data_IF_471864498410
#
_entry.id   IF_471864498410
#
_cell.length_a   1.000
_cell.length_b   1.000
_cell.length_c   1.000
_cell.angle_alpha   90.00
_cell.angle_beta   90.00
_cell.angle_gamma   90.00
#
_symmetry.space_group_name_H-M   'P 1'
#
loop_
_entity.id
_entity.type
_entity.pdbx_description
1 polymer ?
#
# COMPACT_ATOMS: atom_id res chain seq x y z
N UNK A 1 2.02 10.61 15.03
CA UNK A 1 1.73 9.36 14.11
C UNK A 1 2.58 9.27 12.99
N UNK A 2 3.30 7.82 13.40
CA UNK A 2 4.07 7.24 12.41
C UNK A 2 3.40 6.38 11.77
N UNK A 3 3.17 6.30 10.21
CA UNK A 3 3.09 5.49 8.99
C UNK A 3 3.68 4.54 8.53
N UNK A 4 3.48 3.61 8.93
CA UNK A 4 4.27 2.35 8.17
C UNK A 4 3.25 2.10 6.81
N UNK A 5 4.39 1.66 5.79
CA UNK A 5 3.42 1.31 4.69
C UNK A 5 4.23 0.25 3.76
N UNK A 6 3.28 -1.01 3.69
CA UNK A 6 3.91 -2.33 2.84
C UNK A 6 3.14 -2.08 1.65
N UNK A 7 3.36 -2.86 0.68
CA UNK A 7 3.40 -3.17 -0.86
C UNK A 7 2.38 -4.48 -0.62
N UNK A 8 1.11 -3.95 -0.93
CA UNK A 8 -0.30 -5.16 -0.91
C UNK A 8 -0.61 -6.01 0.77
N UNK A 9 -0.18 -4.85 1.76
CA UNK A 9 -0.54 -5.07 2.40
C UNK A 9 -2.24 -5.69 3.00
N UNK A 10 -3.26 -5.43 2.30
CA UNK A 10 -4.26 -5.76 2.70
C UNK A 10 -4.11 -7.64 2.12
N UNK A 11 -3.49 -7.67 1.08
CA UNK A 11 -3.46 -8.99 0.10
C UNK A 11 -1.92 -9.69 1.55
N UNK A 12 -1.39 -9.32 2.18
CA UNK A 12 -0.49 -10.69 2.57
C UNK A 12 -0.39 -9.73 4.24
N UNK A 13 0.40 -8.69 4.34
CA UNK A 13 1.10 -8.58 5.78
C UNK A 13 0.05 -8.60 7.24
N UNK A 14 -0.87 -7.82 6.66
CA UNK A 14 -2.09 -7.55 7.61
C UNK A 14 -2.52 -9.07 8.72
N UNK A 15 -2.24 -10.11 7.80
CA UNK A 15 -2.13 -11.44 8.50
C UNK A 15 -1.40 -11.40 9.82
N UNK A 16 -0.09 -11.42 9.42
CA UNK A 16 1.00 -11.31 10.54
C UNK A 16 0.79 -10.47 11.67
N UNK A 17 0.94 -9.16 11.18
CA UNK A 17 0.20 -7.92 11.93
C UNK A 17 -0.95 -8.43 13.21
N UNK A 18 -1.76 -9.15 12.54
CA UNK A 18 -3.06 -9.17 13.63
C UNK A 18 -2.84 -10.12 14.10
N UNK A 19 -1.93 -11.33 13.94
CA UNK A 19 -1.90 -12.78 14.10
C UNK A 19 -0.86 -12.26 15.31
N UNK A 20 0.27 -11.84 15.32
CA UNK A 20 1.17 -10.87 16.01
C UNK A 20 0.59 -10.38 17.43
N UNK A 21 0.01 -9.28 16.75
CA UNK A 21 -0.99 -8.42 18.54
C UNK A 21 -1.65 -9.62 19.23
N UNK A 22 -2.72 -10.43 18.12
CA UNK A 22 -3.57 -11.44 19.23
C UNK A 22 -2.48 -12.50 19.91
N UNK A 23 -1.73 -13.41 19.32
CA UNK A 23 -0.77 -14.00 20.35
C UNK A 23 0.01 -13.58 21.51
N UNK A 24 0.20 -12.42 21.47
CA UNK A 24 1.05 -11.90 22.59
C UNK A 24 0.21 -10.47 23.33
N UNK A 25 -0.83 -10.44 22.84
CA UNK A 25 -2.12 -9.48 23.72
C UNK A 25 -1.13 -7.97 23.77
N UNK A 26 -0.65 -7.24 22.38
CA UNK A 26 0.28 -6.48 22.77
C UNK A 26 -0.58 -5.56 23.19
N UNK A 27 -1.98 -5.50 22.26
CA UNK A 27 -2.52 -3.85 22.08
C UNK A 27 -4.04 -4.30 21.09
N UNK A 28 -5.21 -3.55 21.62
CA UNK A 28 -6.21 -3.72 20.83
C UNK A 28 -6.00 -2.82 19.93
N UNK A 29 -6.12 -3.15 18.72
CA UNK A 29 -5.76 -2.44 17.17
C UNK A 29 -7.39 -1.72 17.03
N UNK A 30 -6.88 -1.06 16.44
CA UNK A 30 -7.90 -0.07 15.68
C UNK A 30 -8.18 -0.64 14.09
N UNK A 31 -9.04 -0.88 13.56
CA UNK A 31 -8.86 -1.54 12.32
C UNK A 31 -9.99 -0.97 11.41
N UNK A 32 -9.46 -0.66 9.91
CA UNK A 32 -10.58 -0.10 8.99
C UNK A 32 -10.51 -1.80 8.40
N UNK A 33 -11.71 -1.99 7.87
CA UNK A 33 -12.33 -2.86 6.90
C UNK A 33 -12.87 -2.53 5.18
N UNK A 34 -12.14 -3.40 4.25
CA UNK A 34 -13.39 -3.42 3.06
C UNK A 34 -13.55 -5.06 2.93
N UNK A 35 -14.57 -4.68 3.23
CA UNK A 35 -15.61 -6.58 2.77
C UNK A 35 -14.32 -7.26 3.97
N UNK A 36 -13.95 -8.38 3.79
CA UNK A 36 -13.20 -9.35 4.42
C UNK A 36 -11.70 -8.96 4.83
N UNK A 37 -11.15 -8.24 4.08
CA UNK A 37 -9.85 -7.42 4.21
C UNK A 37 -9.59 -6.18 5.13
N UNK A 38 -8.68 -6.42 6.27
CA UNK A 38 -8.39 -4.97 6.71
C UNK A 38 -7.15 -3.87 5.92
N UNK A 39 -8.04 -2.76 5.77
CA UNK A 39 -7.41 -1.59 4.45
C UNK A 39 -6.48 -0.93 5.55
N UNK A 40 -6.27 -0.93 6.64
CA UNK A 40 -5.23 -0.11 7.59
C UNK A 40 -5.83 -0.96 9.35
N UNK A 41 -4.14 -0.90 9.63
CA UNK A 41 -4.62 -1.43 11.37
C UNK A 41 -3.83 0.03 12.01
N UNK A 42 -4.01 0.40 12.82
CA UNK A 42 -3.21 1.23 13.86
C UNK A 42 -3.46 0.78 14.91
N UNK A 43 -2.12 0.59 15.55
CA UNK A 43 -1.88 0.35 16.82
C UNK A 43 -0.33 1.30 17.62
N UNK A 44 -1.56 1.91 18.99
CA UNK A 44 -0.59 3.06 19.83
C UNK A 44 -0.53 4.50 18.49
N UNK A 45 0.81 4.34 18.39
CA UNK A 45 1.17 5.46 17.68
C UNK A 45 1.76 5.25 15.93
N UNK A 46 1.64 4.18 15.73
CA UNK A 46 1.89 3.36 14.32
C UNK A 46 0.57 3.20 13.54
N UNK A 47 0.55 3.79 12.53
CA UNK A 47 -0.92 3.08 11.10
C UNK A 47 -0.09 2.36 10.20
N UNK A 48 -0.37 1.06 9.58
CA UNK A 48 0.17 0.38 9.29
C UNK A 48 -0.97 0.80 7.67
N UNK A 49 -0.61 1.14 6.58
CA UNK A 49 -1.13 1.13 5.40
C UNK A 49 -0.55 0.59 4.13
N UNK A 50 -1.43 0.59 3.23
CA UNK A 50 -1.58 -0.52 1.62
C UNK A 50 -0.76 0.68 0.75
N UNK A 51 0.45 0.67 0.59
CA UNK A 51 0.39 1.29 -1.24
C UNK A 51 -0.01 1.18 -2.36
N UNK A 52 -0.43 0.20 -2.11
CA UNK A 52 -1.41 -0.71 -3.70
C UNK A 52 -2.69 0.31 -3.53
N UNK A 53 -2.87 0.85 -2.76
CA UNK A 53 -4.63 1.70 -2.51
C UNK A 53 -4.03 3.03 -3.27
N UNK A 54 -2.29 3.40 -3.36
CA UNK A 54 -1.92 4.98 -3.61
C UNK A 54 -1.40 4.44 -5.34
N UNK A 55 -0.51 3.67 -5.30
CA UNK A 55 0.26 3.12 -6.43
C UNK A 55 -0.32 2.06 -7.11
N UNK A 56 -0.94 1.97 -7.62
CA UNK A 56 -1.99 0.15 -8.83
C UNK A 56 -0.98 -0.29 -9.32
N UNK A 57 0.59 -0.40 -8.99
CA UNK A 57 1.33 -1.14 -10.01
C UNK A 57 2.08 -1.83 -9.44
N UNK A 58 2.98 -2.74 -9.90
CA UNK A 58 3.84 -3.86 -9.15
C UNK A 58 5.08 -2.95 -8.44
N UNK A 59 5.41 -3.22 -7.78
CA UNK A 59 6.45 -3.17 -7.09
C UNK A 59 7.69 -2.69 -7.65
N UNK A 60 7.97 -4.05 -8.61
CA UNK A 60 9.36 -3.79 -10.08
C UNK A 60 8.77 -2.56 -10.75
N UNK A 61 7.52 -1.96 -11.16
CA UNK A 61 7.64 -0.72 -12.00
C UNK A 61 7.45 0.47 -11.05
N UNK A 62 7.52 0.58 -9.83
CA UNK A 62 7.71 1.58 -9.43
C UNK A 62 8.85 2.70 -9.55
N UNK A 63 10.19 1.92 -9.60
CA UNK A 63 11.67 2.79 -10.28
C UNK A 63 11.46 3.12 -10.99
N UNK A 64 11.13 2.84 -12.22
CA UNK A 64 11.05 3.58 -13.90
C UNK A 64 9.82 4.51 -13.31
N UNK A 65 8.76 4.48 -12.56
CA UNK A 65 7.34 5.33 -13.01
C UNK A 65 7.90 6.81 -12.20
N UNK A 66 9.01 6.81 -11.25
CA UNK A 66 9.35 7.49 -10.30
C UNK A 66 10.79 7.89 -10.66
N UNK A 67 11.43 7.75 -11.83
CA UNK A 67 12.44 7.66 -12.04
C UNK A 67 13.95 7.58 -11.28
N UNK A 68 13.62 6.43 -10.65
CA UNK A 68 14.65 5.98 -9.17
C UNK A 68 15.34 5.09 -10.35
N UNK A 69 16.75 5.24 -10.13
CA UNK A 69 17.74 3.66 -10.12
C UNK A 69 17.33 2.64 -9.29
N UNK A 70 17.13 1.37 -9.44
CA UNK A 70 17.19 0.11 -8.32
C UNK A 70 18.34 0.51 -7.47
N UNK A 71 18.72 -0.01 -6.61
CA UNK A 71 20.04 0.00 -5.77
C UNK A 71 20.58 -1.62 -6.21
N UNK A 72 19.81 -3.04 -6.42
CA UNK A 72 20.28 -4.05 -7.01
C UNK A 72 19.54 -4.48 -8.74
N UNK A 73 20.36 -4.06 -9.36
CA UNK A 73 19.71 -5.21 -10.41
C UNK A 73 19.70 -6.61 -10.58
N UNK A 74 18.76 -6.99 -10.40
CA UNK A 74 18.99 -8.51 -10.30
C UNK A 74 17.56 -9.43 -10.17
N UNK A 75 17.58 -10.67 -10.18
CA UNK A 75 16.10 -11.41 -9.45
C UNK A 75 16.19 -12.00 -8.42
N UNK A 76 15.57 -12.50 -7.14
CA UNK A 76 15.61 -13.76 -6.68
C UNK A 76 14.78 -14.89 -6.25
N UNK A 77 15.33 -15.61 -6.57
CA UNK A 77 14.94 -17.40 -6.77
C UNK A 77 13.70 -17.56 -5.38
N UNK A 78 12.20 -16.78 -5.74
CA UNK A 78 11.39 -17.42 -5.02
C UNK A 78 10.73 -18.58 -4.62
N UNK A 79 11.24 -19.58 -5.18
CA UNK A 79 11.00 -21.23 -5.29
C UNK A 79 12.25 -21.72 -4.07
N UNK A 80 12.81 -20.78 -4.03
CA UNK A 80 14.21 -21.79 -3.72
C UNK A 80 14.09 -20.96 -2.08
N UNK A 81 13.65 -20.31 -2.07
CA UNK A 81 13.66 -19.74 -0.21
C UNK A 81 12.75 -21.00 0.81
N UNK A 82 13.41 -21.66 0.85
CA UNK A 82 13.31 -23.11 2.02
C UNK A 82 13.98 -23.34 2.81
N UNK A 83 13.79 -23.52 4.12
CA UNK A 83 14.71 -24.28 5.02
C UNK A 83 15.66 -24.82 4.46
N UNK A 84 15.77 -25.38 3.93
CA UNK A 84 16.71 -26.24 3.30
C UNK A 84 17.92 -25.76 2.95
N UNK A 85 17.49 -24.33 2.01
CA UNK A 85 18.68 -24.12 1.48
C UNK A 85 18.87 -22.62 1.49
N UNK A 86 18.97 -21.98 3.34
CA UNK A 86 19.01 -20.77 4.17
C UNK A 86 20.79 -20.89 4.07
N UNK A 87 21.24 -22.20 4.32
CA UNK A 87 23.07 -22.17 4.23
C UNK A 87 23.67 -22.50 2.84
N UNK A 88 22.94 -22.54 2.05
CA UNK A 88 23.67 -22.93 0.42
C UNK A 88 23.68 -21.41 -0.11
N UNK A 89 25.49 -21.93 -0.47
CA UNK A 89 26.48 -21.32 -0.87
C UNK A 89 26.74 -21.96 -2.19
N UNK A 90 26.51 -21.39 -3.64
CA UNK A 90 26.66 -22.45 -4.73
C UNK A 90 26.49 -21.47 -6.12
N UNK A 91 26.21 -22.80 -7.13
CA UNK A 91 25.83 -21.98 -8.53
C UNK A 91 24.23 -21.24 -8.20
N UNK A 92 24.25 -19.86 -9.28
CA UNK A 92 22.41 -19.18 -9.03
C UNK A 92 21.56 -20.50 -9.15
N UNK A 93 20.91 -20.90 -8.95
CA UNK A 93 19.40 -21.91 -8.80
C UNK A 93 19.12 -21.73 -10.03
N UNK A 94 18.01 -22.97 -10.79
CA UNK A 94 17.54 -23.12 -11.73
C UNK A 94 16.64 -22.01 -11.93
N UNK A 95 16.63 -21.70 -13.44
CA UNK A 95 15.62 -20.77 -13.75
C UNK A 95 14.09 -21.27 -13.41
N UNK A 96 14.02 -22.27 -12.76
CA UNK A 96 12.54 -22.78 -12.63
C UNK A 96 12.04 -22.17 -11.41
N UNK A 97 13.02 -21.69 -10.60
CA UNK A 97 13.25 -21.46 -9.09
C UNK A 97 12.60 -19.49 -9.19
N UNK A 98 12.54 -19.13 -10.51
CA UNK A 98 12.15 -17.88 -10.30
C UNK A 98 11.34 -17.11 -11.03
N UNK A 99 10.12 -18.33 -11.48
CA UNK A 99 9.15 -18.31 -11.71
C UNK A 99 9.32 -18.09 -13.35
N UNK A 100 9.36 -18.75 -13.77
CA UNK A 100 9.62 -19.09 -15.60
C UNK A 100 8.44 -18.61 -16.24
N UNK A 101 7.75 -18.61 -15.91
CA UNK A 101 5.87 -17.99 -16.50
C UNK A 101 5.72 -16.22 -16.92
N UNK A 102 6.53 -15.75 -15.51
CA UNK A 102 6.48 -14.49 -15.01
C UNK A 102 7.57 -13.96 -15.39
N UNK A 103 8.91 -14.49 -15.93
CA UNK A 103 9.83 -13.95 -16.48
C UNK A 103 9.96 -13.61 -17.86
N UNK A 104 10.31 -11.83 -17.99
CA UNK A 104 10.22 -10.94 -19.18
C UNK A 104 11.47 -11.82 -20.25
N UNK A 105 11.77 -11.30 -21.17
CA UNK A 105 12.97 -11.75 -22.04
C UNK A 105 14.01 -10.84 -21.49
N UNK A 106 13.98 -9.93 -20.85
CA UNK A 106 15.45 -9.13 -19.67
C UNK A 106 16.18 -10.12 -18.65
N UNK A 107 15.01 -10.80 -18.31
CA UNK A 107 14.92 -11.10 -16.86
C UNK A 107 15.69 -12.27 -17.12
N UNK A 108 15.69 -13.23 -18.17
CA UNK A 108 16.06 -14.60 -18.84
C UNK A 108 17.31 -14.16 -19.07
N UNK A 109 17.91 -13.27 -19.96
CA UNK A 109 19.14 -12.51 -20.58
C UNK A 109 20.11 -12.51 -19.26
N UNK A 110 19.63 -11.59 -18.11
CA UNK A 110 20.43 -11.67 -16.84
C UNK A 110 20.13 -12.84 -16.45
N UNK A 111 19.54 -13.93 -16.41
CA UNK A 111 19.77 -15.22 -15.79
C UNK A 111 21.07 -15.63 -16.36
N UNK A 112 20.98 -16.00 -18.03
CA UNK A 112 21.65 -16.43 -18.51
C UNK A 112 22.99 -16.00 -18.19
N UNK A 113 23.43 -14.96 -18.31
CA UNK A 113 24.78 -14.03 -18.01
C UNK A 113 25.33 -14.86 -16.41
N UNK A 114 24.20 -14.77 -15.45
CA UNK A 114 24.90 -15.11 -14.06
C UNK A 114 24.67 -16.57 -13.64
N UNK A 115 24.43 -17.38 -14.05
CA UNK A 115 23.56 -18.63 -13.62
C UNK A 115 25.31 -19.19 -13.11
N UNK A 116 26.36 -19.13 -13.85
CA UNK A 116 27.49 -19.50 -13.30
C UNK A 116 28.26 -18.74 -12.26
N UNK A 117 27.89 -17.86 -11.86
CA UNK A 117 28.26 -16.83 -10.67
C UNK A 117 27.72 -17.49 -9.13
N UNK A 118 28.87 -17.05 -8.31
CA UNK A 118 28.53 -17.71 -6.84
C UNK A 118 26.96 -16.67 -6.38
N UNK A 119 26.22 -17.80 -5.87
CA UNK A 119 24.92 -17.62 -5.06
C UNK A 119 25.44 -17.67 -3.49
N UNK A 120 25.48 -16.86 -2.71
CA UNK A 120 25.30 -16.95 -1.31
C UNK A 120 23.80 -16.68 -0.91
N UNK A 121 22.72 -17.67 -0.59
CA UNK A 121 21.32 -17.57 0.00
C UNK A 121 21.42 -16.53 1.21
N UNK A 122 22.09 -16.27 1.93
CA UNK A 122 21.85 -15.44 3.09
C UNK A 122 22.19 -13.96 2.60
N UNK A 123 23.13 -13.99 1.55
CA UNK A 123 23.77 -12.31 1.47
C UNK A 123 22.83 -12.06 0.21
N UNK A 124 22.21 -12.76 -0.65
CA UNK A 124 21.12 -12.32 -1.61
C UNK A 124 19.84 -12.32 -0.81
N UNK A 125 19.41 -12.88 -0.17
CA UNK A 125 17.97 -12.65 0.68
C UNK A 125 18.38 -11.58 1.47
N UNK A 126 18.99 -10.92 2.36
CA UNK A 126 19.17 -10.15 2.62
C UNK A 126 19.44 -8.79 2.13
N UNK A 127 20.02 -9.20 0.67
CA UNK A 127 20.60 -7.84 -0.15
C UNK A 127 18.79 -7.53 -0.88
N UNK A 128 18.03 -8.57 -1.26
CA UNK A 128 16.97 -8.32 -1.66
C UNK A 128 15.60 -7.61 -1.30
N UNK A 129 15.66 -8.22 0.55
CA UNK A 129 14.62 -7.59 1.53
C UNK A 129 15.21 -5.99 1.41
N UNK A 130 16.75 -5.57 1.69
CA UNK A 130 16.72 -4.21 1.82
C UNK A 130 16.74 -3.41 0.43
N UNK A 131 16.44 -4.14 -0.65
CA UNK A 131 16.62 -3.50 -2.09
C UNK A 131 15.19 -2.80 -2.01
N UNK A 132 14.20 -3.95 -2.12
CA UNK A 132 12.48 -4.12 -2.11
C UNK A 132 12.04 -3.02 -1.50
N UNK A 133 12.41 -2.89 -0.01
CA UNK A 133 11.95 -2.19 1.13
C UNK A 133 12.55 -0.81 1.15
N UNK A 134 13.64 -0.21 0.45
CA UNK A 134 14.33 0.78 -0.16
C UNK A 134 13.43 1.22 -1.20
N UNK A 135 13.30 0.76 -2.21
CA UNK A 135 12.90 1.07 -3.43
C UNK A 135 11.17 1.23 -3.06
N UNK A 136 10.68 0.54 -1.95
CA UNK A 136 9.25 1.16 -1.85
C UNK A 136 9.29 2.81 -1.24
N UNK A 137 10.24 2.79 -0.24
CA UNK A 137 10.07 3.77 0.87
C UNK A 137 10.60 4.86 -0.45
N UNK A 138 11.38 5.03 -1.37
CA UNK A 138 11.80 5.93 -2.05
C UNK A 138 10.52 6.36 -3.15
N UNK A 139 10.53 5.85 -3.44
CA UNK A 139 9.08 5.52 -4.33
C UNK A 139 7.97 6.29 -3.53
N UNK A 140 7.34 5.71 -2.60
CA UNK A 140 6.60 6.16 -1.86
C UNK A 140 6.40 7.90 -1.31
N UNK A 141 7.79 8.22 -1.20
CA UNK A 141 8.47 9.14 -0.50
C UNK A 141 8.39 10.40 -1.87
N UNK A 142 8.36 10.22 -3.19
CA UNK A 142 8.77 10.99 -4.57
C UNK A 142 7.18 11.00 -4.39
N UNK A 143 6.24 10.45 -4.55
CA UNK A 143 4.58 10.17 -4.37
C UNK A 143 4.16 11.83 -3.56
N UNK A 144 4.40 11.46 -2.29
CA UNK A 144 4.14 12.04 -1.17
C UNK A 144 4.76 13.23 -1.48
N UNK A 145 5.91 13.89 -1.75
CA UNK A 145 6.49 14.76 -1.92
C UNK A 145 5.80 15.57 -3.01
N UNK A 146 5.70 15.02 -3.82
CA UNK A 146 5.05 16.06 -5.10
C UNK A 146 3.03 15.81 -5.06
N UNK A 147 2.38 14.92 -4.33
CA UNK A 147 1.17 15.34 -3.60
C UNK A 147 1.20 16.24 -2.96
N UNK A 148 2.19 16.53 -1.79
CA UNK A 148 2.56 17.51 -0.49
C UNK A 148 2.31 18.80 -1.44
N UNK A 149 3.35 19.03 -2.31
CA UNK A 149 3.69 20.02 -3.08
C UNK A 149 2.31 21.05 -3.86
N UNK A 150 1.81 20.21 -4.51
CA UNK A 150 0.75 20.34 -5.65
C UNK A 150 -0.53 20.80 -4.70
N UNK A 151 -0.66 20.21 -3.25
CA UNK A 151 -2.26 20.12 -2.93
C UNK A 151 -1.75 20.85 -1.14
N UNK A 152 -0.71 20.51 -0.40
CA UNK A 152 -0.60 20.77 0.91
C UNK A 152 -1.06 19.99 1.75
N UNK A 153 -1.69 18.76 1.23
CA UNK A 153 -1.95 18.06 2.08
C UNK A 153 -1.12 16.65 2.12
N UNK A 154 -0.68 15.71 3.09
CA UNK A 154 -0.39 14.45 3.51
C UNK A 154 -0.91 13.17 2.92
N UNK A 155 -1.00 12.79 1.82
CA UNK A 155 -2.14 11.55 1.61
C UNK A 155 -1.70 10.48 2.30
N UNK A 156 -0.69 10.20 2.64
CA UNK A 156 -0.49 9.12 3.65
C UNK A 156 -1.23 9.49 5.48
N UNK A 157 -1.10 10.35 5.69
CA UNK A 157 -1.42 10.68 7.21
C UNK A 157 -3.09 10.59 7.05
N UNK A 158 -3.73 11.52 6.09
CA UNK A 158 -4.65 12.08 5.91
C UNK A 158 -5.80 11.07 5.26
N UNK A 159 -5.87 9.96 3.68
CA UNK A 159 -6.22 9.13 3.40
C UNK A 159 -5.49 7.74 3.71
N UNK A 160 -6.54 6.86 3.10
CA UNK A 160 -6.52 5.35 3.01
C UNK A 160 -6.11 5.20 1.52
N UNK A 161 -6.16 5.64 0.68
CA UNK A 161 -6.49 5.25 -0.87
C UNK A 161 -6.08 6.72 -1.48
N UNK A 162 -5.83 7.02 -3.33
CA UNK A 162 -5.84 7.32 -3.54
C UNK A 162 -6.56 8.55 -4.24
N UNK A 163 -7.91 7.73 -4.02
CA UNK A 163 -8.98 8.40 -4.33
C UNK A 163 -9.81 9.32 -3.11
N UNK A 164 -9.61 8.12 -1.76
CA UNK A 164 -9.40 8.99 -0.87
C UNK A 164 -9.21 10.89 -0.43
N UNK A 165 -7.45 10.47 -0.90
CA UNK A 165 -6.24 11.85 -0.80
C UNK A 165 -7.56 12.71 -1.80
N UNK A 166 -7.73 12.62 -3.49
CA UNK A 166 -7.99 13.53 -4.20
C UNK A 166 -9.37 14.05 -4.05
N UNK A 167 -10.49 12.93 -3.32
CA UNK A 167 -11.30 13.78 -2.50
C UNK A 167 -11.59 14.75 -1.58
N UNK A 168 -10.44 14.15 -0.55
CA UNK A 168 -9.60 15.39 0.45
C UNK A 168 -9.50 16.95 -0.44
N UNK A 169 -8.88 16.73 -0.99
CA UNK A 169 -8.06 17.82 -1.76
C UNK A 169 -9.13 18.26 -2.08
N UNK A 170 -10.11 18.05 -2.96
CA UNK A 170 -11.64 18.50 -3.81
C UNK A 170 -12.39 19.12 -3.12
N UNK A 171 -12.53 18.76 -1.72
CA UNK A 171 -13.42 19.43 -0.92
C UNK A 171 -12.69 20.27 0.03
N UNK A 172 -10.88 20.67 -0.05
CA UNK A 172 -10.44 21.48 1.08
C UNK A 172 -9.93 22.88 0.12
N UNK A 173 -10.35 22.72 -1.66
CA UNK A 173 -9.65 23.67 -2.05
C UNK A 173 -10.72 23.92 -3.04
N UNK A 174 -11.66 23.34 -3.97
CA UNK A 174 -12.14 23.15 -4.98
C UNK A 174 -13.82 23.56 -4.29
N UNK A 175 -14.39 22.66 -3.61
CA UNK A 175 -15.63 22.18 -3.52
C UNK A 175 -16.63 24.15 -2.95
N UNK A 176 -17.13 24.65 -3.58
CA UNK A 176 -17.87 25.88 -3.13
C UNK A 176 -18.60 25.41 -1.56
N UNK A 177 -18.50 26.47 -1.04
CA UNK A 177 -19.80 26.35 0.03
C UNK A 177 -21.16 26.35 -0.26
N UNK A 178 -21.49 25.33 0.70
CA UNK A 178 -23.45 25.21 0.40
C UNK A 178 -23.66 23.97 -0.87
N UNK A 179 -22.77 23.60 -1.53
CA UNK A 179 -23.27 22.81 -2.91
C UNK A 179 -23.22 21.27 -2.57
N UNK A 180 -22.89 20.66 -1.10
CA UNK A 180 -23.32 19.44 -1.09
C UNK A 180 -24.83 19.56 -0.17
N UNK A 181 -25.41 18.37 0.06
CA UNK A 181 -27.01 18.55 0.46
C UNK A 181 -26.55 17.43 1.72
N UNK A 182 -26.09 18.09 3.00
CA UNK A 182 -26.06 17.45 4.07
C UNK A 182 -27.31 16.70 4.50
N UNK A 183 -27.47 15.24 4.72
CA UNK A 183 -28.85 14.77 4.90
C UNK A 183 -28.65 14.06 6.13
N UNK A 184 -29.63 15.03 7.49
CA UNK A 184 -28.96 14.59 9.15
C UNK A 184 -29.34 12.98 9.17
N UNK A 185 -28.85 12.30 9.63
CA UNK A 185 -28.51 10.96 9.95
C UNK A 185 -30.06 10.64 10.74
N UNK A 186 -31.03 11.06 11.21
CA UNK A 186 -32.36 11.37 11.66
C UNK A 186 -33.55 11.08 10.80
N UNK A 187 -32.86 11.40 9.62
CA UNK A 187 -33.89 11.16 8.28
C UNK A 187 -33.30 10.38 7.47
N UNK A 188 -32.16 9.76 7.53
CA UNK A 188 -32.13 8.36 6.89
C UNK A 188 -33.22 7.05 8.05
N UNK A 189 -33.07 7.13 8.88
CA UNK A 189 -33.30 6.16 9.70
C UNK A 189 -34.83 5.84 10.12
N UNK A 190 -35.74 6.79 9.69
CA UNK A 190 -37.85 6.74 9.66
C UNK A 190 -37.52 7.06 8.02
N UNK A 191 -36.83 6.57 7.26
CA UNK A 191 -37.23 6.26 5.88
C UNK A 191 -38.61 6.12 5.52
N UNK A 192 -39.41 7.03 5.06
CA UNK A 192 -40.92 6.01 4.64
C UNK A 192 -40.51 6.87 2.81
N UNK A 193 -40.93 5.26 2.39
CA UNK A 193 -40.58 5.67 0.83
C UNK A 193 -41.82 6.66 0.16
N UNK A 194 -41.37 7.84 -0.53
CA UNK A 194 -42.09 8.95 -1.35
C UNK A 194 -42.55 10.25 -0.14
N UNK A 195 -41.95 10.25 1.25
CA UNK A 195 -42.66 11.47 2.06
C UNK A 195 -41.18 12.03 2.54
N UNK A 196 -40.53 11.25 2.42
CA UNK A 196 -38.82 12.01 3.02
C UNK A 196 -38.71 13.25 2.31
N UNK A 197 -38.62 13.68 1.34
CA UNK A 197 -38.36 15.05 0.84
C UNK A 197 -39.18 15.61 1.18
N UNK A 198 -40.31 15.84 2.06
CA UNK A 198 -41.57 16.91 2.35
C UNK A 198 -40.81 17.68 3.67
N UNK A 199 -39.61 16.50 4.71
CA UNK A 199 -39.01 17.27 5.50
C UNK A 199 -37.47 17.57 5.56
N UNK A 200 -37.19 17.64 4.01
CA UNK A 200 -35.88 18.25 3.99
C UNK A 200 -36.20 19.83 3.46
N UNK A 201 -35.79 20.64 4.56
CA UNK A 201 -35.61 22.01 4.62
C UNK A 201 -34.19 22.44 4.08
N UNK A 202 -34.31 23.21 2.85
CA UNK A 202 -33.07 23.90 2.12
C UNK A 202 -31.83 24.37 3.32
N UNK A 203 -32.24 25.23 4.39
CA UNK A 203 -31.25 25.44 5.51
C UNK A 203 -30.55 24.42 5.76
N UNK A 204 -30.79 22.97 5.58
CA UNK A 204 -29.58 21.90 6.35
C UNK A 204 -28.45 21.38 5.69
N UNK A 205 -28.73 22.31 4.25
CA UNK A 205 -27.27 22.21 3.35
C UNK A 205 -25.97 22.75 3.51
N UNK A 206 -25.31 22.37 4.75
CA UNK A 206 -24.04 23.30 4.57
C UNK A 206 -22.80 22.27 4.88
N UNK A 207 -21.93 22.30 4.03
CA UNK A 207 -20.92 21.58 4.43
C UNK A 207 -19.76 22.55 4.72
N UNK A 208 -20.45 23.44 5.93
CA UNK A 208 -19.05 23.79 6.74
C UNK A 208 -18.97 23.13 7.86
N UNK A 209 -19.42 22.25 7.71
CA UNK A 209 -18.68 21.02 9.27
C UNK A 209 -17.78 19.70 8.46
N UNK A 210 -17.58 20.01 7.20
CA UNK A 210 -17.10 18.46 6.20
C UNK A 210 -15.51 19.37 6.13
#
# INVERSE_FOLDING_TARGET
MTVAVAHNFKGYDRLLILQMLHKHSLAQPEVIMNGGKAMTITVGTVKFIDSLNFLPMASRDMPKTFGLQELKKGYFPHHFNRPENEEYVGSYPPDTDYDPDGMSVSEREWYEQHRHDVFDFRQEILAYCKSDVDVLRRCCGVFREIFLMDTGIDPFVKSLTLASACSHVLRTHYLKKDTLVVIPQVLMQESKPGRDWHRFQPRQQSNKAL
#
